data_IF_970149334491
#
_entry.id   IF_970149334491
#
_cell.length_a   1.000
_cell.length_b   1.000
_cell.length_c   1.000
_cell.angle_alpha   90.00
_cell.angle_beta   90.00
_cell.angle_gamma   90.00
#
_symmetry.space_group_name_H-M   'P 1'
#
loop_
_entity.id
_entity.type
_entity.pdbx_description
1 polymer ?
#
# COMPACT_ATOMS: atom_id res chain seq x y z
N UNK A 1 -10.05 -12.60 -21.70
CA UNK A 1 -9.23 -11.78 -20.86
C UNK A 1 -7.79 -11.48 -21.15
N UNK A 2 -7.58 -10.83 -21.71
CA UNK A 2 -5.97 -10.39 -22.19
C UNK A 2 -5.35 -9.85 -20.59
N UNK A 3 -4.54 -10.89 -20.17
CA UNK A 3 -3.99 -10.47 -18.78
C UNK A 3 -2.64 -9.57 -19.57
N UNK A 4 -2.22 -8.47 -18.71
CA UNK A 4 -1.48 -7.82 -19.23
C UNK A 4 -0.29 -7.85 -18.55
N UNK A 5 0.39 -9.34 -19.11
CA UNK A 5 1.75 -9.46 -18.79
C UNK A 5 2.29 -8.06 -19.03
N UNK A 6 2.90 -7.17 -18.06
CA UNK A 6 3.86 -6.16 -18.92
C UNK A 6 5.55 -6.69 -19.03
N UNK A 7 5.57 -6.45 -20.67
CA UNK A 7 7.20 -6.94 -21.07
C UNK A 7 8.53 -6.87 -19.88
N UNK A 8 9.07 -7.58 -19.88
CA UNK A 8 10.24 -7.64 -18.99
C UNK A 8 10.95 -5.74 -19.60
N UNK A 9 11.34 -5.64 -20.58
CA UNK A 9 11.55 -4.23 -21.53
C UNK A 9 10.76 -3.28 -20.47
N UNK A 10 9.62 -3.63 -20.75
CA UNK A 10 8.63 -2.27 -20.28
C UNK A 10 8.64 -1.73 -18.59
N UNK A 11 8.63 -2.99 -18.11
CA UNK A 11 9.09 -3.28 -16.39
C UNK A 11 10.35 -2.68 -16.08
N UNK A 12 11.39 -2.77 -16.55
CA UNK A 12 13.15 -2.31 -16.71
C UNK A 12 12.49 -0.86 -17.00
N UNK A 13 12.02 -0.23 -18.33
CA UNK A 13 11.61 1.06 -18.37
C UNK A 13 10.75 1.84 -17.65
N UNK A 14 9.72 1.48 -16.49
CA UNK A 14 8.79 2.02 -15.69
C UNK A 14 10.22 2.12 -14.40
N UNK A 15 10.89 0.81 -14.10
CA UNK A 15 11.97 0.92 -13.04
C UNK A 15 12.84 1.90 -13.07
N UNK A 16 13.45 2.04 -14.59
CA UNK A 16 14.65 3.17 -14.90
C UNK A 16 14.28 4.27 -14.33
N UNK A 17 13.07 4.62 -15.39
CA UNK A 17 12.31 6.46 -15.08
C UNK A 17 11.68 6.24 -13.19
N UNK A 18 11.58 5.57 -12.10
CA UNK A 18 11.32 5.73 -10.86
C UNK A 18 13.06 5.99 -10.64
N UNK A 19 13.69 5.78 -10.94
CA UNK A 19 14.91 5.61 -10.23
C UNK A 19 15.68 6.99 -10.80
N UNK A 20 15.31 7.65 -11.89
CA UNK A 20 15.53 9.15 -12.35
C UNK A 20 14.43 10.13 -11.00
N UNK A 21 13.46 9.58 -11.01
CA UNK A 21 12.45 10.66 -10.51
C UNK A 21 12.42 10.56 -9.09
N UNK A 22 13.71 10.91 -8.36
CA UNK A 22 14.35 11.49 -7.30
C UNK A 22 13.81 12.69 -7.28
N UNK A 23 12.97 13.60 -6.46
CA UNK A 23 12.47 14.61 -6.49
C UNK A 23 10.88 15.08 -6.35
N UNK A 24 9.64 14.09 -6.66
CA UNK A 24 8.58 14.55 -6.80
C UNK A 24 8.02 14.87 -4.96
N UNK A 25 7.62 16.45 -4.78
CA UNK A 25 7.53 16.63 -3.45
C UNK A 25 6.11 15.96 -3.22
N UNK A 26 5.23 15.46 -4.08
CA UNK A 26 3.72 15.10 -4.25
C UNK A 26 3.66 13.74 -5.24
N UNK A 27 2.81 13.16 -4.60
CA UNK A 27 2.50 12.26 -5.36
C UNK A 27 1.86 12.05 -6.69
N UNK A 28 1.98 11.54 -7.67
CA UNK A 28 0.81 11.23 -8.70
C UNK A 28 -0.01 10.25 -8.67
N UNK A 29 -0.94 10.61 -8.19
CA UNK A 29 -2.23 9.46 -8.08
C UNK A 29 -3.07 9.25 -9.53
N UNK A 30 -3.16 8.07 -10.07
CA UNK A 30 -3.68 7.88 -11.15
C UNK A 30 -4.87 6.55 -10.76
N UNK A 31 -5.84 6.85 -11.28
CA UNK A 31 -7.09 5.69 -11.37
C UNK A 31 -6.89 4.61 -11.89
N UNK A 32 -6.54 3.19 -11.59
CA UNK A 32 -6.94 2.27 -12.41
C UNK A 32 -7.63 0.78 -12.38
N UNK A 33 -8.14 0.16 -13.20
CA UNK A 33 -8.50 -1.29 -13.02
C UNK A 33 -7.89 -2.71 -11.99
N UNK A 34 -7.57 -2.41 -11.07
CA UNK A 34 -7.07 -3.31 -10.04
C UNK A 34 -8.24 -4.28 -9.09
N UNK A 35 -8.16 -5.52 -9.58
CA UNK A 35 -9.03 -6.19 -8.80
C UNK A 35 -8.92 -6.50 -7.08
N UNK A 36 -9.52 -6.59 -6.29
CA UNK A 36 -9.26 -6.98 -5.16
C UNK A 36 -8.55 -5.81 -4.49
N UNK A 37 -7.88 -5.00 -4.83
CA UNK A 37 -7.22 -4.42 -3.83
C UNK A 37 -7.20 -2.35 -4.41
N UNK A 38 -7.39 -1.95 -3.26
CA UNK A 38 -7.96 -0.38 -3.11
C UNK A 38 -6.76 0.11 -3.32
N UNK A 39 -5.66 0.47 -3.68
CA UNK A 39 -4.52 1.38 -3.72
C UNK A 39 -3.14 0.87 -3.96
N UNK A 40 -2.22 0.87 -4.63
CA UNK A 40 -1.03 0.73 -4.56
C UNK A 40 -0.18 1.75 -5.06
N UNK A 41 1.15 1.34 -3.63
CA UNK A 41 2.06 2.79 -4.08
C UNK A 41 2.74 2.01 -4.83
N UNK A 42 3.63 2.97 -5.86
CA UNK A 42 4.47 2.73 -6.58
C UNK A 42 5.78 3.93 -6.75
N UNK A 43 6.43 3.90 -5.81
CA UNK A 43 7.11 5.71 -5.90
C UNK A 43 7.37 6.46 -7.45
N UNK A 44 7.24 7.59 -7.93
CA UNK A 44 6.19 8.59 -7.25
C UNK A 44 4.45 8.26 -7.37
N UNK A 45 4.28 6.94 -8.33
CA UNK A 45 2.78 6.60 -8.30
C UNK A 45 2.44 6.46 -6.79
N UNK A 46 0.81 6.77 -6.77
CA UNK A 46 0.14 5.91 -6.11
C UNK A 46 -0.91 5.77 -7.05
N UNK A 47 -1.58 4.17 -7.34
CA UNK A 47 -2.52 3.71 -8.36
C UNK A 47 -3.69 3.42 -7.26
N UNK A 48 -4.95 3.52 -7.93
CA UNK A 48 -5.86 3.93 -6.93
C UNK A 48 -7.05 3.29 -7.72
N UNK A 49 -7.67 1.99 -7.09
CA UNK A 49 -8.83 1.44 -8.09
C UNK A 49 -9.92 2.43 -8.38
N UNK A 50 -10.41 2.34 -9.82
CA UNK A 50 -11.07 3.04 -10.28
C UNK A 50 -12.46 3.10 -10.09
N UNK A 51 -12.77 2.10 -9.50
CA UNK A 51 -14.83 2.47 -8.53
C UNK A 51 -14.36 3.53 -7.47
N UNK A 52 -13.29 4.03 -6.70
CA UNK A 52 -13.39 4.71 -5.50
C UNK A 52 -13.30 6.54 -6.87
N UNK A 53 -13.17 6.43 -7.93
CA UNK A 53 -13.32 7.65 -8.17
C UNK A 53 -15.26 8.35 -8.23
N UNK A 54 -16.08 7.57 -8.01
CA UNK A 54 -16.88 8.21 -7.63
C UNK A 54 -17.21 8.79 -6.53
N UNK A 55 -17.97 10.01 -5.92
CA UNK A 55 -18.16 10.39 -5.44
C UNK A 55 -19.10 9.80 -3.87
N UNK A 56 -19.69 8.65 -4.17
CA UNK A 56 -20.38 7.84 -2.81
C UNK A 56 -18.93 6.85 -2.44
N UNK A 57 -17.84 6.96 -2.78
CA UNK A 57 -16.86 6.66 -2.09
C UNK A 57 -15.78 7.37 -1.65
N UNK A 58 -16.10 8.31 -1.31
CA UNK A 58 -14.74 9.54 -1.19
C UNK A 58 -14.23 9.23 0.28
N UNK A 59 -15.04 8.94 1.30
CA UNK A 59 -14.55 8.72 2.74
C UNK A 59 -13.95 7.41 2.59
N UNK A 60 -14.24 6.35 1.22
CA UNK A 60 -13.49 4.93 1.35
C UNK A 60 -11.83 5.51 0.71
N UNK A 61 -11.84 6.38 -0.49
CA UNK A 61 -10.80 6.64 -1.17
C UNK A 61 -9.95 7.60 -0.20
N UNK A 62 -10.40 8.40 0.81
CA UNK A 62 -9.90 9.26 1.80
C UNK A 62 -8.92 7.88 2.88
N UNK A 63 -9.58 7.52 2.71
CA UNK A 63 -8.83 5.93 3.88
C UNK A 63 -7.74 5.67 3.23
N UNK A 64 -8.26 5.26 1.81
CA UNK A 64 -6.84 4.16 1.04
C UNK A 64 -5.89 5.54 0.79
N UNK A 65 -5.95 6.74 1.10
CA UNK A 65 -4.88 7.60 0.40
C UNK A 65 -4.25 7.78 1.62
N UNK A 66 -5.15 7.79 2.49
CA UNK A 66 -3.64 7.90 4.27
C UNK A 66 -2.84 6.79 4.36
N UNK A 67 -3.21 5.43 3.99
CA UNK A 67 -2.37 4.30 3.38
C UNK A 67 -1.51 4.34 2.84
N UNK A 68 -1.56 4.68 1.38
CA UNK A 68 -0.93 4.96 0.21
C UNK A 68 0.27 5.85 0.50
N UNK A 69 -0.47 7.17 1.02
CA UNK A 69 0.71 7.95 1.28
C UNK A 69 1.72 7.81 2.65
N UNK A 70 1.70 6.57 3.74
CA UNK A 70 2.32 6.37 4.16
C UNK A 70 3.64 5.75 3.51
N UNK A 71 3.18 4.33 2.31
CA UNK A 71 4.19 3.97 1.84
C UNK A 71 5.22 5.09 0.88
N UNK A 72 4.21 5.83 0.32
CA UNK A 72 4.81 7.08 -0.03
C UNK A 72 5.82 7.63 0.06
N UNK A 73 5.77 7.89 1.58
CA UNK A 73 6.88 8.61 2.64
C UNK A 73 8.36 7.20 2.67
N UNK A 74 7.43 6.55 3.22
CA UNK A 74 8.71 5.17 3.18
C UNK A 74 9.57 5.22 1.94
N UNK A 75 8.70 5.04 1.26
CA UNK A 75 9.14 4.75 -0.65
C UNK A 75 10.71 6.19 -0.67
N UNK A 76 10.05 7.26 -0.74
CA UNK A 76 10.41 8.59 -0.86
C UNK A 76 11.96 8.57 -0.33
N UNK A 77 11.85 8.10 1.12
CA UNK A 77 12.70 8.46 2.37
C UNK A 77 13.52 7.26 2.16
N UNK A 78 13.64 6.25 0.89
CA UNK A 78 14.33 4.85 1.30
C UNK A 78 15.88 5.35 0.59
N UNK A 79 16.37 4.61 1.12
CA UNK A 79 18.14 4.68 0.56
C UNK A 79 17.96 4.61 -0.89
N UNK A 80 17.35 2.99 -1.65
CA UNK A 80 17.24 2.47 -2.58
C UNK A 80 16.09 2.11 -2.60
N UNK A 81 15.23 2.42 -3.82
CA UNK A 81 13.85 1.89 -4.11
C UNK A 81 13.99 0.59 -4.37
N UNK A 82 14.73 0.02 -4.96
CA UNK A 82 15.01 -1.52 -5.05
C UNK A 82 15.05 -1.86 -4.46
N UNK A 83 16.35 -2.11 -3.40
CA UNK A 83 16.30 -2.39 -1.75
C UNK A 83 14.91 -2.36 -1.22
N UNK A 84 13.85 -1.14 -1.59
CA UNK A 84 12.87 -1.32 -0.63
C UNK A 84 11.64 -2.24 -1.49
N UNK A 85 11.76 -2.53 -2.76
CA UNK A 85 10.93 -3.62 -3.02
C UNK A 85 11.52 -4.59 -2.80
N UNK A 86 12.56 -4.85 -2.76
CA UNK A 86 12.69 -6.41 -2.72
C UNK A 86 12.73 -6.70 -1.30
N UNK A 87 12.65 -6.19 -0.29
CA UNK A 87 12.75 -6.46 1.13
C UNK A 87 10.87 -6.42 1.12
N UNK A 88 10.04 -5.35 0.10
CA UNK A 88 8.27 -5.76 0.42
C UNK A 88 8.46 -6.77 0.04
N UNK A 89 8.67 -7.45 -1.12
CA UNK A 89 8.39 -9.25 -1.29
C UNK A 89 9.02 -10.32 -1.20
N UNK A 90 10.30 -9.99 -0.52
CA UNK A 90 11.08 -11.31 -0.17
C UNK A 90 11.00 -11.59 1.40
N UNK A 91 10.68 -10.14 2.19
CA UNK A 91 11.13 -10.34 3.40
C UNK A 91 9.98 -9.99 3.90
N UNK A 92 9.47 -11.49 4.67
CA UNK A 92 7.81 -10.87 5.44
C UNK A 92 7.59 -10.18 6.60
N UNK A 93 8.77 -10.17 7.78
CA UNK A 93 9.19 -9.05 8.70
C UNK A 93 8.82 -7.70 8.16
N UNK A 94 9.75 -7.09 7.11
CA UNK A 94 9.76 -5.94 6.23
C UNK A 94 8.56 -5.55 5.93
N UNK A 95 7.63 -6.16 5.14
CA UNK A 95 6.52 -5.80 4.64
C UNK A 95 5.30 -6.16 5.92
N UNK A 96 5.24 -6.94 6.86
CA UNK A 96 4.75 -6.71 8.08
C UNK A 96 4.82 -5.37 9.19
N UNK A 97 5.89 -4.97 9.29
CA UNK A 97 5.99 -3.64 9.41
C UNK A 97 5.27 -2.39 8.89
N UNK A 98 5.63 -2.51 7.23
CA UNK A 98 5.02 -1.19 6.47
C UNK A 98 3.84 -1.23 6.57
N UNK A 99 2.79 -2.44 6.45
CA UNK A 99 1.62 -2.51 6.96
C UNK A 99 1.20 -2.28 7.93
N UNK A 100 1.69 -2.54 9.25
CA UNK A 100 1.12 -2.45 10.21
C UNK A 100 1.57 -0.85 10.72
N UNK A 101 2.35 0.12 9.88
CA UNK A 101 2.59 1.22 10.49
C UNK A 101 1.33 2.48 9.20
N UNK A 102 1.17 1.29 8.23
CA UNK A 102 -0.40 2.13 7.33
C UNK A 102 -1.54 1.81 7.44
N UNK A 103 -1.67 0.54 8.53
CA UNK A 103 -2.97 0.07 9.00
C UNK A 103 -3.08 1.12 9.86
N UNK A 104 -2.22 1.45 11.02
CA UNK A 104 -2.49 2.38 12.08
C UNK A 104 -2.99 3.64 11.66
N UNK A 105 -2.23 4.39 10.54
CA UNK A 105 -2.41 5.57 10.56
C UNK A 105 -4.14 5.77 9.62
N UNK A 106 -4.19 4.90 8.96
CA UNK A 106 -5.50 4.96 8.30
C UNK A 106 -6.91 4.47 9.66
N UNK A 107 -5.85 3.81 10.80
CA UNK A 107 -6.95 3.85 11.51
C UNK A 107 -7.63 4.64 12.56
N UNK A 108 -6.36 5.22 13.08
CA UNK A 108 -6.18 6.66 13.62
C UNK A 108 -7.00 7.55 12.76
N UNK A 109 -6.87 7.82 11.59
CA UNK A 109 -7.44 8.83 11.09
C UNK A 109 -9.24 8.42 10.29
N UNK A 110 -9.90 7.30 11.06
CA UNK A 110 -11.20 7.28 11.04
C UNK A 110 -11.34 6.42 10.21
N UNK A 111 -10.43 5.85 9.36
CA UNK A 111 -11.31 5.38 7.88
C UNK A 111 -11.45 3.87 8.00
N UNK A 112 -10.77 3.15 8.80
CA UNK A 112 -11.29 1.69 9.11
C UNK A 112 -11.49 1.48 10.12
N UNK A 113 -11.79 -0.10 10.53
CA UNK A 113 -12.31 -0.65 12.02
C UNK A 113 -10.85 -1.62 12.19
N UNK A 114 -10.93 -1.81 13.25
CA UNK A 114 -9.83 -3.39 13.72
C UNK A 114 -10.01 -4.11 13.30
N UNK A 115 -11.77 -4.71 13.54
CA UNK A 115 -11.62 -5.81 12.36
C UNK A 115 -11.51 -5.56 10.93
N UNK A 116 -11.40 -4.76 10.31
CA UNK A 116 -10.72 -4.34 9.13
C UNK A 116 -9.27 -4.80 8.89
N UNK A 117 -9.06 -3.91 9.31
CA UNK A 117 -6.99 -4.35 10.23
C UNK A 117 -6.54 -5.29 10.10
N UNK A 118 -7.50 -6.25 11.01
CA UNK A 118 -7.05 -7.32 11.36
C UNK A 118 -6.90 -8.63 10.42
N UNK A 119 -8.14 -8.46 9.87
CA UNK A 119 -8.90 -9.40 8.86
C UNK A 119 -7.42 -8.63 7.37
N UNK A 120 -7.20 -7.59 7.26
CA UNK A 120 -6.43 -6.81 5.87
C UNK A 120 -5.03 -7.81 6.25
N UNK A 121 -4.78 -7.26 7.30
CA UNK A 121 -3.26 -8.42 7.68
C UNK A 121 -3.07 -9.43 7.74
N UNK A 122 -3.78 -10.52 8.40
CA UNK A 122 -4.40 -12.17 7.83
C UNK A 122 -4.17 -12.69 6.60
N UNK A 123 -4.80 -11.58 5.99
CA UNK A 123 -5.64 -12.09 4.41
C UNK A 123 -4.49 -12.68 3.28
N UNK A 124 -4.91 -13.64 1.98
CA UNK A 124 -3.75 -13.69 1.43
C UNK A 124 -3.20 -12.72 0.24
N UNK A 125 -4.23 -11.80 0.38
CA UNK A 125 -3.58 -10.70 -0.11
C UNK A 125 -1.67 -9.91 0.61
N UNK A 126 -1.80 -10.32 1.51
CA UNK A 126 -0.22 -9.67 2.15
C UNK A 126 0.32 -11.45 2.17
N UNK A 127 -0.14 -12.37 1.54
CA UNK A 127 0.69 -13.98 1.86
C UNK A 127 0.44 -14.37 3.32
N UNK A 128 -0.28 -13.87 3.53
CA UNK A 128 -0.95 -14.45 5.47
C UNK A 128 0.42 -14.16 6.48
N UNK A 129 0.35 -12.75 6.24
CA UNK A 129 2.04 -12.02 6.90
C UNK A 129 1.64 -12.94 8.77
N UNK A 130 1.08 -12.46 9.24
CA UNK A 130 0.26 -13.09 10.69
C UNK A 130 -0.98 -13.83 10.68
N UNK A 131 -1.73 -14.41 11.70
CA UNK A 131 -2.82 -14.86 12.48
C UNK A 131 -3.66 -14.14 12.27
N UNK A 132 -5.00 -14.15 12.32
CA UNK A 132 -5.86 -12.83 12.67
C UNK A 132 -5.70 -12.76 14.05
N UNK A 133 -5.79 -14.05 15.02
CA UNK A 133 -5.75 -13.48 16.73
C UNK A 133 -4.77 -12.33 16.93
N UNK A 134 -3.09 -12.51 16.38
CA UNK A 134 -1.92 -11.91 16.53
C UNK A 134 -2.24 -10.86 16.07
N UNK A 135 -2.78 -10.36 14.49
CA UNK A 135 -3.15 -9.30 13.82
C UNK A 135 -4.30 -8.49 15.07
N UNK A 136 -5.32 -8.90 15.31
CA UNK A 136 -6.42 -8.32 16.50
C UNK A 136 -5.60 -8.08 17.77
N UNK A 137 -4.92 -8.49 18.43
CA UNK A 137 -3.79 -8.18 19.35
C UNK A 137 -3.38 -6.52 19.07
N UNK A 138 -2.50 -6.86 18.17
CA UNK A 138 -1.58 -5.87 17.33
C UNK A 138 -2.36 -4.91 17.20
N UNK A 139 -3.51 -4.64 16.63
CA UNK A 139 -4.66 -3.46 16.05
C UNK A 139 -5.32 -2.85 17.34
N UNK A 140 -5.71 -3.71 18.09
CA UNK A 140 -6.12 -3.21 20.06
C UNK A 140 -5.11 -2.87 20.78
N UNK A 141 -3.90 -2.33 20.23
CA UNK A 141 -3.12 -2.63 21.29
C UNK A 141 -2.48 -0.61 20.79
N UNK A 142 -3.04 -0.01 19.66
CA UNK A 142 -3.27 1.14 18.90
C UNK A 142 -4.08 2.39 19.98
N UNK A 143 -4.98 1.57 20.69
CA UNK A 143 -6.15 2.56 21.31
C UNK A 143 -5.38 2.86 22.20
N UNK A 144 -3.89 1.76 22.81
CA UNK A 144 -3.65 2.27 24.21
C UNK A 144 -2.86 3.92 24.20
N UNK A 145 -2.15 4.22 23.08
CA UNK A 145 -1.24 4.62 22.68
C UNK A 145 -1.96 6.79 22.13
#
# INVERSE_FOLDING_TARGET
MKQILLSPVKLVTILYKVFIMRGYSKPIVKFVRIKNIGGITLYPLILVNDKFKKPEYERRYNSIMVHEMVHWNRQKDSKSLILWYLSYVFNRGFRLDEELRAYKEEFLAGGVTEHYCAESLSSRIYFKMISYDRAKLLVESWKKE
#
